data_IF_166506886674
#
_entry.id   IF_166506886674
#
_cell.length_a   1.000
_cell.length_b   1.000
_cell.length_c   1.000
_cell.angle_alpha   90.00
_cell.angle_beta   90.00
_cell.angle_gamma   90.00
#
_symmetry.space_group_name_H-M   'P 1'
#
loop_
_entity.id
_entity.type
_entity.pdbx_description
1 polymer ?
#
# COMPACT_ATOMS: atom_id res chain seq x y z
N UNK A 1 -47.93 97.91 -13.50
CA UNK A 1 -48.49 96.92 -12.31
C UNK A 1 -46.98 96.88 -11.33
N UNK A 2 -47.63 97.84 -10.55
CA UNK A 2 -46.34 98.03 -9.57
C UNK A 2 -46.69 97.31 -8.69
N UNK A 3 -45.54 97.02 -7.79
CA UNK A 3 -45.56 96.03 -6.75
C UNK A 3 -46.41 96.08 -5.46
N UNK A 4 -46.77 97.22 -5.25
CA UNK A 4 -48.54 97.09 -4.30
C UNK A 4 -49.77 96.26 -4.92
N UNK A 5 -49.66 96.06 -6.15
CA UNK A 5 -51.04 95.14 -7.04
C UNK A 5 -49.92 93.69 -6.56
N UNK A 6 -49.13 93.45 -7.01
CA UNK A 6 -48.38 91.94 -6.84
C UNK A 6 -48.95 91.60 -5.45
N UNK A 7 -48.47 92.43 -4.47
CA UNK A 7 -48.46 92.25 -3.01
C UNK A 7 -50.03 91.97 -2.86
N UNK A 8 -50.66 93.01 -3.35
CA UNK A 8 -52.41 92.63 -3.01
C UNK A 8 -53.25 91.25 -3.67
N UNK A 9 -52.55 90.96 -5.22
CA UNK A 9 -52.79 89.86 -5.15
C UNK A 9 -51.80 88.07 -4.65
N UNK A 10 -50.98 88.53 -4.29
CA UNK A 10 -50.38 87.67 -3.18
C UNK A 10 -51.57 87.46 -1.76
N UNK A 11 -51.79 88.46 -1.33
CA UNK A 11 -51.99 88.37 0.21
C UNK A 11 -53.53 88.29 -0.16
N UNK A 12 -54.47 88.22 -1.24
CA UNK A 12 -55.84 87.59 -1.58
C UNK A 12 -55.54 86.07 -1.70
N UNK A 13 -54.47 85.82 -2.55
CA UNK A 13 -54.42 84.08 -2.34
C UNK A 13 -54.00 83.47 -0.79
N UNK A 14 -53.59 84.17 0.01
CA UNK A 14 -52.87 83.85 1.19
C UNK A 14 -53.86 83.79 2.35
N UNK A 15 -54.74 84.84 2.23
CA UNK A 15 -55.90 85.21 3.39
C UNK A 15 -57.52 84.36 2.88
N UNK A 16 -57.78 84.07 2.07
CA UNK A 16 -59.55 83.89 1.84
C UNK A 16 -59.49 82.42 1.40
N UNK A 17 -58.97 81.35 2.02
CA UNK A 17 -59.53 80.28 2.19
C UNK A 17 -59.78 80.13 3.94
N UNK A 18 -60.57 80.34 4.40
CA UNK A 18 -60.88 80.29 5.68
C UNK A 18 -61.81 78.98 5.19
N UNK A 19 -61.40 78.17 5.23
CA UNK A 19 -61.96 76.58 5.26
C UNK A 19 -62.89 76.52 6.08
N UNK A 20 -63.97 75.90 5.89
CA UNK A 20 -65.08 75.52 6.84
C UNK A 20 -64.76 74.85 7.97
N UNK A 21 -64.93 74.52 8.81
CA UNK A 21 -65.10 73.54 9.82
C UNK A 21 -65.26 72.40 9.44
N UNK A 22 -66.17 72.08 8.63
CA UNK A 22 -66.67 70.84 8.14
C UNK A 22 -65.62 70.28 6.81
N UNK A 23 -64.62 70.93 6.45
CA UNK A 23 -63.68 70.81 5.60
C UNK A 23 -62.34 70.31 6.16
N UNK A 24 -61.88 70.89 6.98
CA UNK A 24 -60.97 70.66 8.23
C UNK A 24 -61.60 68.93 8.80
N UNK A 25 -62.48 68.78 9.16
CA UNK A 25 -62.94 67.51 9.53
C UNK A 25 -62.87 66.18 8.37
N UNK A 26 -63.48 67.03 7.12
CA UNK A 26 -63.34 65.60 6.02
C UNK A 26 -61.74 65.33 5.90
N UNK A 27 -61.29 66.22 6.06
CA UNK A 27 -59.13 66.36 5.69
C UNK A 27 -59.03 65.80 6.86
N UNK A 28 -59.06 65.74 7.79
CA UNK A 28 -58.95 64.55 8.58
C UNK A 28 -59.23 63.30 8.95
N UNK A 29 -60.31 63.49 8.55
CA UNK A 29 -60.58 61.74 8.40
C UNK A 29 -59.72 61.43 7.11
N UNK A 30 -60.13 61.54 6.24
CA UNK A 30 -59.41 61.54 4.57
C UNK A 30 -58.03 60.89 5.18
N UNK A 31 -57.03 61.58 6.24
CA UNK A 31 -55.64 61.80 6.23
C UNK A 31 -55.64 60.33 7.14
N UNK A 32 -56.44 60.29 8.42
CA UNK A 32 -56.36 59.14 9.01
C UNK A 32 -56.90 57.71 8.30
N UNK A 33 -57.64 57.66 7.42
CA UNK A 33 -57.32 56.49 7.00
C UNK A 33 -56.36 56.35 5.99
N UNK A 34 -55.64 57.08 5.47
CA UNK A 34 -55.00 56.99 4.32
C UNK A 34 -53.74 56.47 5.13
N UNK A 35 -53.55 56.85 6.39
CA UNK A 35 -52.71 56.63 7.40
C UNK A 35 -53.06 55.21 7.86
N UNK A 36 -53.85 54.87 7.92
CA UNK A 36 -53.71 53.63 8.67
C UNK A 36 -53.94 52.34 7.36
N UNK A 37 -54.33 52.67 5.97
CA UNK A 37 -53.73 52.05 5.17
C UNK A 37 -52.76 51.75 4.47
N UNK A 38 -51.91 53.20 4.78
CA UNK A 38 -50.46 53.30 4.99
C UNK A 38 -49.44 52.10 5.84
N UNK A 39 -50.09 52.07 7.16
CA UNK A 39 -49.31 51.47 8.30
C UNK A 39 -49.89 49.96 7.55
N UNK A 40 -51.39 50.00 6.99
CA UNK A 40 -51.37 48.00 7.18
C UNK A 40 -50.53 47.96 5.38
N UNK A 41 -50.31 48.65 4.60
CA UNK A 41 -49.62 48.04 3.70
C UNK A 41 -48.38 47.98 3.51
N UNK A 42 -47.24 48.98 4.44
CA UNK A 42 -46.21 48.79 5.08
C UNK A 42 -45.74 48.00 5.76
N UNK A 43 -46.85 47.38 6.68
CA UNK A 43 -46.70 46.60 7.67
C UNK A 43 -46.56 44.76 6.67
N UNK A 44 -47.65 44.67 6.05
CA UNK A 44 -48.16 43.60 5.24
C UNK A 44 -46.46 43.65 4.05
N UNK A 45 -46.17 44.54 3.12
CA UNK A 45 -45.37 44.57 2.72
C UNK A 45 -44.01 44.25 3.36
N UNK A 46 -43.50 44.35 4.39
CA UNK A 46 -42.21 44.52 5.73
C UNK A 46 -42.28 43.20 5.97
N UNK A 47 -43.65 42.53 6.41
CA UNK A 47 -43.79 40.90 6.73
C UNK A 47 -43.95 40.13 5.61
N UNK A 48 -44.25 40.08 4.29
CA UNK A 48 -43.97 39.58 3.29
C UNK A 48 -42.51 39.73 2.65
N UNK A 49 -41.77 40.45 3.04
CA UNK A 49 -40.79 40.77 2.60
C UNK A 49 -39.99 40.23 3.96
N UNK A 50 -40.01 39.67 5.12
CA UNK A 50 -39.15 38.77 5.76
C UNK A 50 -39.40 37.81 5.45
N UNK A 51 -41.13 37.33 5.49
CA UNK A 51 -41.35 35.58 4.72
C UNK A 51 -40.27 35.43 3.29
N UNK A 52 -40.47 36.40 2.42
CA UNK A 52 -39.90 35.98 0.90
C UNK A 52 -38.42 35.74 1.39
N UNK A 53 -37.54 36.60 2.25
CA UNK A 53 -36.11 36.38 3.14
C UNK A 53 -35.95 35.32 3.30
N UNK A 54 -36.92 34.63 4.46
CA UNK A 54 -36.86 33.18 4.99
C UNK A 54 -37.27 32.20 4.23
N UNK A 55 -37.89 32.50 3.39
CA UNK A 55 -37.94 31.42 2.11
C UNK A 55 -36.90 30.74 2.00
N UNK A 56 -36.09 31.77 0.85
CA UNK A 56 -35.17 32.08 0.16
C UNK A 56 -33.57 31.88 1.09
N UNK A 57 -33.34 32.25 1.98
CA UNK A 57 -32.30 31.41 3.37
C UNK A 57 -32.98 29.97 3.42
N UNK A 58 -33.78 29.81 3.75
CA UNK A 58 -34.14 27.89 4.12
C UNK A 58 -33.87 27.07 3.01
N UNK A 59 -34.07 28.07 1.69
CA UNK A 59 -34.04 27.05 0.56
C UNK A 59 -32.69 26.66 0.28
N UNK A 60 -32.04 28.18 0.21
CA UNK A 60 -30.24 28.13 0.13
C UNK A 60 -29.60 27.35 1.14
N UNK A 61 -30.26 27.47 2.45
CA UNK A 61 -29.18 26.40 3.43
C UNK A 61 -29.42 25.25 2.78
N UNK A 62 -31.20 24.41 2.37
CA UNK A 62 -31.51 23.07 2.43
C UNK A 62 -30.38 23.08 0.78
N UNK A 63 -30.37 23.90 -0.29
CA UNK A 63 -29.39 23.47 -1.13
C UNK A 63 -27.63 23.07 -0.80
N UNK A 64 -27.53 24.16 0.13
CA UNK A 64 -26.26 24.00 0.85
C UNK A 64 -26.19 22.18 1.54
N UNK A 65 -26.81 22.11 2.40
CA UNK A 65 -26.87 21.37 2.99
C UNK A 65 -26.79 19.89 2.02
N UNK A 66 -27.99 19.31 1.03
CA UNK A 66 -27.35 18.55 -0.05
C UNK A 66 -26.37 18.32 -0.39
N UNK A 67 -25.72 19.51 -0.99
CA UNK A 67 -24.81 19.85 -1.58
C UNK A 67 -23.28 18.62 -0.71
N UNK A 68 -23.11 19.60 0.32
CA UNK A 68 -22.29 18.94 1.41
C UNK A 68 -22.80 16.88 1.70
N UNK A 69 -23.89 17.08 1.96
CA UNK A 69 -24.27 15.63 1.68
C UNK A 69 -23.52 14.26 0.85
N UNK A 70 -23.73 15.11 -0.16
CA UNK A 70 -23.27 14.75 -1.63
C UNK A 70 -22.29 14.40 -1.75
N UNK A 71 -21.14 15.74 -1.21
CA UNK A 71 -19.45 15.98 -1.02
C UNK A 71 -18.94 14.58 -0.28
N UNK A 72 -19.66 14.92 0.93
CA UNK A 72 -18.90 14.49 2.07
C UNK A 72 -19.34 12.71 1.82
N UNK A 73 -20.29 12.15 1.01
CA UNK A 73 -20.83 10.84 0.67
C UNK A 73 -20.03 10.31 -0.40
N UNK A 74 -19.58 11.35 -1.29
CA UNK A 74 -18.32 11.25 -2.26
C UNK A 74 -17.31 11.18 -1.50
N UNK A 75 -16.76 11.55 -0.79
CA UNK A 75 -15.26 11.86 -0.22
C UNK A 75 -15.01 10.64 0.25
N UNK A 76 -16.44 10.25 1.41
CA UNK A 76 -15.91 8.77 1.91
C UNK A 76 -16.21 7.09 1.17
N UNK A 77 -16.86 7.85 0.07
CA UNK A 77 -17.12 6.56 -1.31
C UNK A 77 -15.52 6.22 -1.58
N UNK A 78 -14.45 7.36 -2.09
CA UNK A 78 -13.77 7.28 -2.55
C UNK A 78 -12.29 6.99 -1.41
N UNK A 79 -12.70 7.78 -0.36
CA UNK A 79 -11.94 6.73 0.75
C UNK A 79 -11.94 5.66 1.14
N UNK A 80 -13.14 5.19 0.96
CA UNK A 80 -13.49 3.55 1.32
C UNK A 80 -12.76 2.81 -0.03
N UNK A 81 -12.44 3.35 -1.26
CA UNK A 81 -12.76 2.67 -2.33
C UNK A 81 -10.95 2.19 -2.20
N UNK A 82 -10.43 3.69 -1.87
CA UNK A 82 -9.11 3.58 -2.23
C UNK A 82 -7.83 2.50 -0.44
N UNK A 83 -8.80 2.67 0.90
CA UNK A 83 -8.65 1.67 1.61
C UNK A 83 -9.02 -0.09 1.23
N UNK A 84 -9.92 0.04 0.24
CA UNK A 84 -9.92 -1.48 0.13
C UNK A 84 -8.94 -1.76 -1.11
N UNK A 85 -8.90 -1.01 -1.83
CA UNK A 85 -7.72 -0.82 -2.69
C UNK A 85 -6.15 -1.68 -2.29
N UNK A 86 -6.00 -0.67 -1.34
CA UNK A 86 -4.79 -0.37 -0.50
C UNK A 86 -4.75 -1.96 0.33
N UNK A 87 -5.78 -2.82 0.96
CA UNK A 87 -6.09 -3.68 1.48
C UNK A 87 -5.79 -5.40 0.41
N UNK A 88 -6.45 -4.91 -0.98
CA UNK A 88 -6.60 -5.72 -1.99
C UNK A 88 -4.88 -5.90 -2.49
N UNK A 89 -3.98 -4.83 -2.28
CA UNK A 89 -2.70 -4.51 -2.83
C UNK A 89 -1.77 -5.41 -1.58
N UNK A 90 -2.28 -4.98 -0.84
CA UNK A 90 -1.26 -5.96 0.79
C UNK A 90 -1.63 -7.11 0.58
N UNK A 91 -2.88 -7.30 0.85
CA UNK A 91 -2.71 -9.08 0.42
C UNK A 91 -2.03 -10.12 -0.48
N UNK A 92 -2.15 -9.23 -1.66
CA UNK A 92 -1.14 -9.28 -2.95
C UNK A 92 0.30 -9.73 -2.74
N UNK A 93 0.78 -8.84 -2.05
CA UNK A 93 2.09 -8.51 -1.64
C UNK A 93 2.32 -9.48 -0.58
N UNK A 94 1.34 -9.70 0.43
CA UNK A 94 1.50 -10.89 1.92
C UNK A 94 1.96 -12.07 0.65
N UNK A 95 0.87 -12.39 -0.16
CA UNK A 95 0.67 -14.00 -0.95
C UNK A 95 2.17 -14.04 -1.58
N UNK A 96 2.45 -12.89 -2.58
CA UNK A 96 3.84 -13.67 -2.98
C UNK A 96 4.65 -13.28 -2.17
N UNK A 97 5.08 -12.60 -1.00
CA UNK A 97 6.38 -12.86 -0.16
C UNK A 97 5.98 -14.01 0.64
N UNK A 98 5.31 -14.30 0.95
CA UNK A 98 5.00 -16.28 1.30
C UNK A 98 5.31 -17.12 0.49
N UNK A 99 4.87 -16.83 -1.02
CA UNK A 99 5.58 -17.71 -1.76
C UNK A 99 6.59 -17.96 -2.22
N UNK A 100 7.30 -16.74 -2.29
CA UNK A 100 8.84 -16.24 -1.69
C UNK A 100 9.60 -17.16 -0.97
N UNK A 101 9.24 -17.08 0.17
CA UNK A 101 9.71 -17.63 1.30
C UNK A 101 9.84 -18.95 1.52
N UNK A 102 8.65 -19.72 0.97
CA UNK A 102 8.45 -21.19 0.83
C UNK A 102 9.46 -21.42 -0.78
N UNK A 103 9.78 -20.68 -1.34
CA UNK A 103 11.06 -21.30 -2.58
C UNK A 103 12.25 -21.23 -1.60
N UNK A 104 12.22 -19.96 -0.80
CA UNK A 104 13.95 -19.72 -0.22
C UNK A 104 14.13 -21.29 1.01
N UNK A 105 13.20 -21.01 1.20
CA UNK A 105 12.97 -22.71 2.61
C UNK A 105 13.53 -23.61 2.01
N UNK A 106 12.93 -23.99 0.49
CA UNK A 106 13.39 -25.10 -0.18
C UNK A 106 15.03 -25.26 -0.94
N UNK A 107 15.23 -23.69 -1.18
CA UNK A 107 16.88 -23.52 -1.39
C UNK A 107 17.60 -23.81 -0.09
N UNK A 108 17.30 -23.64 0.99
CA UNK A 108 18.32 -23.44 1.93
C UNK A 108 18.64 -24.66 2.24
N UNK A 109 17.58 -25.69 2.24
CA UNK A 109 17.49 -27.40 2.24
C UNK A 109 18.42 -27.88 1.42
N UNK A 110 18.15 -27.18 0.06
CA UNK A 110 19.20 -27.65 -1.10
C UNK A 110 20.49 -27.09 -0.45
N UNK A 111 20.98 -26.26 -0.11
CA UNK A 111 21.82 -25.58 0.33
C UNK A 111 22.92 -26.68 1.35
N UNK A 112 21.94 -26.85 2.57
CA UNK A 112 22.46 -27.42 3.49
C UNK A 112 22.65 -29.22 3.07
N UNK A 113 21.97 -29.66 2.11
CA UNK A 113 22.04 -30.95 1.13
C UNK A 113 23.00 -31.06 0.89
N UNK A 114 23.51 -30.18 -0.27
CA UNK A 114 24.78 -29.40 -1.10
C UNK A 114 26.23 -29.76 0.20
N UNK A 115 26.02 -29.20 1.18
CA UNK A 115 27.25 -29.12 2.01
C UNK A 115 27.41 -30.34 2.67
N UNK A 116 26.51 -30.90 2.60
CA UNK A 116 26.48 -32.10 3.65
C UNK A 116 26.90 -33.44 2.78
N UNK A 117 26.79 -33.22 1.58
CA UNK A 117 27.40 -34.47 0.51
C UNK A 117 28.94 -33.82 -0.06
N UNK A 118 29.73 -32.34 -0.11
CA UNK A 118 30.32 -31.90 0.22
C UNK A 118 31.15 -32.82 1.13
N UNK A 119 31.10 -32.68 2.31
CA UNK A 119 32.08 -32.75 3.12
C UNK A 119 31.81 -34.37 3.92
N UNK A 120 30.82 -35.27 3.23
CA UNK A 120 31.05 -36.77 2.92
C UNK A 120 31.99 -36.82 1.93
N UNK A 121 32.10 -36.23 0.43
CA UNK A 121 33.25 -36.31 -0.58
C UNK A 121 34.25 -36.18 0.28
N UNK A 122 34.69 -34.82 0.76
CA UNK A 122 35.91 -34.72 1.55
C UNK A 122 36.17 -35.55 2.07
N UNK A 123 35.29 -36.00 3.30
CA UNK A 123 35.51 -37.32 4.53
C UNK A 123 36.11 -38.31 4.04
N UNK A 124 35.79 -38.80 2.85
CA UNK A 124 36.06 -39.96 2.13
C UNK A 124 37.52 -40.03 1.05
N UNK A 125 37.21 -38.91 0.39
CA UNK A 125 38.72 -38.84 -0.29
C UNK A 125 40.03 -38.29 0.05
N UNK A 126 39.89 -37.47 0.53
CA UNK A 126 40.72 -37.23 1.45
C UNK A 126 41.02 -36.76 3.33
N UNK A 127 40.12 -37.49 3.84
CA UNK A 127 39.94 -37.18 5.53
C UNK A 127 40.23 -38.57 5.90
N UNK A 128 40.02 -40.17 4.99
CA UNK A 128 39.62 -41.17 5.53
C UNK A 128 41.23 -41.53 5.89
N UNK A 129 42.27 -41.49 5.37
CA UNK A 129 43.56 -42.11 5.27
C UNK A 129 44.19 -41.49 6.44
N UNK A 130 44.36 -40.55 6.83
CA UNK A 130 44.87 -40.15 7.88
C UNK A 130 44.38 -40.64 9.75
N UNK A 131 42.77 -41.65 9.16
CA UNK A 131 42.20 -42.60 10.26
C UNK A 131 42.81 -43.90 10.33
N UNK A 132 43.24 -44.45 8.87
CA UNK A 132 44.04 -45.77 8.99
C UNK A 132 45.47 -45.85 9.76
N UNK A 133 46.04 -44.43 9.35
CA UNK A 133 47.45 -44.40 9.55
C UNK A 133 47.39 -44.13 11.05
N UNK A 134 46.34 -43.61 11.65
CA UNK A 134 46.82 -43.66 13.18
C UNK A 134 47.32 -44.60 14.10
N UNK A 135 48.81 -43.88 14.22
CA UNK A 135 49.78 -44.87 15.46
C UNK A 135 49.56 -44.67 16.70
N UNK A 136 48.32 -43.91 17.05
CA UNK A 136 48.34 -43.49 18.50
C UNK A 136 47.55 -44.68 19.40
N UNK A 137 47.15 -45.52 18.71
CA UNK A 137 46.54 -46.40 19.46
C UNK A 137 45.50 -46.08 19.72
N UNK A 138 44.34 -44.92 19.47
CA UNK A 138 43.23 -44.52 19.86
C UNK A 138 42.29 -44.86 18.71
N UNK A 139 42.43 -45.58 18.07
CA UNK A 139 41.25 -46.43 16.76
C UNK A 139 41.75 -47.54 17.05
N UNK A 140 40.97 -48.21 17.65
CA UNK A 140 40.42 -49.85 16.95
C UNK A 140 40.87 -50.43 16.03
N UNK A 141 41.44 -51.49 15.87
CA UNK A 141 41.55 -52.51 14.89
C UNK A 141 39.98 -52.74 13.88
N UNK A 142 39.04 -53.13 15.41
CA UNK A 142 37.28 -53.07 14.62
C UNK A 142 36.74 -51.64 14.14
N UNK A 143 37.05 -50.85 14.98
CA UNK A 143 36.50 -49.00 14.20
C UNK A 143 37.77 -48.73 12.69
N UNK A 144 38.63 -49.50 12.44
CA UNK A 144 39.22 -49.69 10.99
C UNK A 144 38.83 -50.32 10.14
N UNK A 145 38.26 -51.51 10.57
CA UNK A 145 37.66 -52.68 9.41
C UNK A 145 36.20 -52.31 9.17
N UNK A 146 35.47 -51.66 10.14
CA UNK A 146 34.19 -50.71 10.05
C UNK A 146 34.41 -49.83 8.90
N UNK A 147 35.24 -48.45 9.34
CA UNK A 147 35.63 -47.09 8.38
C UNK A 147 35.94 -48.02 7.27
N UNK A 148 37.02 -49.05 6.96
CA UNK A 148 37.06 -49.79 5.31
C UNK A 148 35.78 -50.44 4.96
N UNK A 149 34.90 -50.76 5.45
CA UNK A 149 33.62 -50.95 5.04
C UNK A 149 32.72 -49.92 4.23
N UNK A 150 32.75 -49.05 5.28
CA UNK A 150 32.15 -47.63 4.74
C UNK A 150 32.87 -46.79 3.10
N UNK A 151 33.78 -46.82 3.67
CA UNK A 151 34.79 -46.78 2.30
C UNK A 151 34.56 -47.62 1.30
N UNK A 152 34.12 -49.00 0.86
CA UNK A 152 34.01 -49.68 0.18
C UNK A 152 32.76 -49.64 -0.70
N UNK A 153 32.09 -49.26 0.48
CA UNK A 153 30.65 -48.60 0.07
C UNK A 153 30.21 -47.59 -0.32
N UNK A 154 30.85 -46.57 0.10
CA UNK A 154 31.00 -45.57 -0.91
C UNK A 154 31.30 -45.28 -2.04
N UNK A 155 32.85 -46.16 -2.71
CA UNK A 155 33.55 -45.99 -3.92
C UNK A 155 32.14 -46.83 -4.31
N UNK A 156 31.80 -47.66 -4.17
CA UNK A 156 30.92 -48.44 -4.44
C UNK A 156 29.80 -47.86 -4.99
N UNK A 157 28.74 -47.03 -4.41
CA UNK A 157 28.25 -45.83 -4.71
C UNK A 157 28.55 -44.90 -5.78
N UNK A 158 29.75 -44.86 -5.72
CA UNK A 158 30.36 -43.68 -6.74
C UNK A 158 30.35 -44.34 -8.35
N UNK A 159 31.03 -45.51 -8.52
CA UNK A 159 31.73 -46.62 -9.17
C UNK A 159 30.10 -46.78 -10.17
N UNK A 160 28.64 -47.20 -9.18
CA UNK A 160 27.34 -47.43 -9.89
C UNK A 160 26.38 -46.10 -10.34
N UNK A 161 27.10 -44.96 -10.11
CA UNK A 161 26.27 -43.96 -10.40
C UNK A 161 25.82 -43.37 -10.05
N UNK A 162 25.20 -44.06 -8.48
CA UNK A 162 23.91 -43.78 -7.23
C UNK A 162 24.25 -42.18 -7.41
N UNK A 163 25.40 -42.01 -6.80
CA UNK A 163 25.85 -40.48 -6.13
C UNK A 163 25.37 -39.45 -7.44
N UNK A 164 26.42 -39.23 -8.49
CA UNK A 164 25.74 -38.73 -10.09
C UNK A 164 24.17 -38.71 -9.98
N UNK A 165 23.40 -39.66 -9.83
CA UNK A 165 22.32 -39.58 -10.05
C UNK A 165 21.32 -38.82 -9.06
N UNK A 166 21.78 -38.44 -7.38
CA UNK A 166 21.48 -38.35 -6.84
C UNK A 166 21.76 -36.80 -6.82
N UNK A 167 23.25 -36.78 -7.21
CA UNK A 167 23.53 -34.73 -7.39
C UNK A 167 22.78 -34.27 -8.59
N UNK A 168 22.46 -35.31 -9.50
CA UNK A 168 21.44 -34.33 -10.54
C UNK A 168 20.38 -34.54 -10.39
N UNK A 169 19.62 -35.31 -9.57
CA UNK A 169 18.53 -34.95 -8.76
C UNK A 169 18.27 -33.71 -7.95
N UNK A 170 19.29 -33.35 -7.09
CA UNK A 170 19.49 -32.06 -6.29
C UNK A 170 19.44 -30.81 -7.27
N UNK A 171 20.46 -31.09 -8.04
CA UNK A 171 20.34 -29.71 -9.25
C UNK A 171 19.54 -29.52 -10.18
N UNK A 172 18.46 -30.61 -10.38
CA UNK A 172 17.13 -30.08 -10.92
C UNK A 172 16.02 -29.86 -10.48
N UNK A 173 16.23 -30.30 -8.63
CA UNK A 173 15.32 -29.99 -7.71
C UNK A 173 15.57 -28.36 -7.55
N UNK A 174 16.97 -27.86 -7.35
CA UNK A 174 17.69 -26.47 -7.20
C UNK A 174 16.78 -25.56 -8.47
N UNK A 175 16.75 -25.87 -10.01
CA UNK A 175 16.82 -25.35 -11.16
C UNK A 175 15.01 -25.09 -10.86
N UNK A 176 14.15 -26.06 -10.44
CA UNK A 176 13.31 -26.15 -10.11
C UNK A 176 12.48 -24.57 -9.51
N UNK A 177 13.15 -24.51 -8.23
CA UNK A 177 12.83 -23.50 -7.63
C UNK A 177 13.55 -21.78 -7.96
N UNK A 178 14.63 -22.42 -8.59
CA UNK A 178 14.94 -21.12 -9.30
C UNK A 178 14.25 -20.26 -10.25
N UNK A 179 13.67 -21.37 -11.49
CA UNK A 179 12.32 -20.98 -12.47
C UNK A 179 11.19 -20.46 -11.99
N UNK A 180 11.15 -20.83 -11.02
CA UNK A 180 10.11 -20.56 -9.67
C UNK A 180 10.12 -18.98 -9.15
N UNK A 181 11.19 -18.80 -8.68
CA UNK A 181 11.31 -17.00 -8.37
C UNK A 181 11.51 -16.90 -9.54
N UNK A 182 11.72 -17.07 -10.85
CA UNK A 182 12.10 -16.05 -12.16
C UNK A 182 10.52 -16.50 -12.83
N UNK A 183 9.89 -16.94 -12.37
CA UNK A 183 8.36 -17.19 -12.92
C UNK A 183 7.56 -15.97 -12.14
N UNK A 184 7.93 -15.88 -10.38
CA UNK A 184 7.59 -14.38 -9.68
C UNK A 184 8.27 -13.36 -10.55
N UNK A 185 8.95 -13.18 -10.40
CA UNK A 185 9.68 -11.64 -11.08
C UNK A 185 9.11 -11.10 -12.32
N UNK A 186 8.78 -12.72 -13.08
CA UNK A 186 8.14 -12.37 -14.54
C UNK A 186 6.52 -11.58 -14.23
N UNK A 187 5.88 -12.54 -13.43
CA UNK A 187 4.45 -12.74 -13.51
C UNK A 187 4.09 -11.79 -12.48
N UNK A 188 4.71 -11.24 -11.31
CA UNK A 188 4.14 -10.73 -9.91
C UNK A 188 5.16 -9.75 -9.77
N UNK A 189 6.22 -9.07 -10.76
CA UNK A 189 7.09 -7.57 -10.30
C UNK A 189 6.22 -6.80 -9.86
N UNK A 190 5.50 -6.33 -10.64
CA UNK A 190 4.04 -5.11 -10.31
C UNK A 190 4.30 -4.66 -8.79
N UNK A 191 4.25 -5.96 -8.07
CA UNK A 191 3.78 -5.75 -6.64
C UNK A 191 4.82 -5.60 -5.44
N UNK A 192 6.31 -5.93 -6.29
CA UNK A 192 7.42 -5.82 -5.22
C UNK A 192 8.28 -4.61 -5.66
N UNK A 193 8.76 -4.27 -4.77
CA UNK A 193 10.07 -3.18 -4.98
C UNK A 193 11.48 -3.77 -5.52
N UNK A 194 12.11 -2.34 -6.22
CA UNK A 194 13.25 -3.00 -6.98
C UNK A 194 14.34 -3.49 -6.31
N UNK A 195 13.80 -3.29 -4.97
CA UNK A 195 15.12 -3.78 -3.86
C UNK A 195 14.83 -5.06 -3.82
N UNK A 196 13.92 -5.68 -3.82
CA UNK A 196 13.58 -7.10 -3.18
C UNK A 196 13.74 -7.88 -4.72
N UNK A 197 12.97 -7.40 -5.92
CA UNK A 197 13.65 -7.58 -7.42
C UNK A 197 15.07 -7.66 -7.47
N UNK A 198 15.74 -6.81 -7.68
CA UNK A 198 17.52 -7.16 -6.95
C UNK A 198 17.88 -8.39 -6.38
N UNK A 199 17.45 -7.92 -5.26
CA UNK A 199 17.48 -9.23 -4.54
C UNK A 199 17.55 -11.04 -5.21
N UNK A 200 16.28 -11.05 -5.25
CA UNK A 200 15.83 -12.67 -6.12
C UNK A 200 16.56 -12.28 -6.97
N UNK A 201 16.78 -11.27 -8.04
CA UNK A 201 17.76 -11.79 -9.16
C UNK A 201 19.07 -12.34 -8.75
N UNK A 202 19.52 -11.84 -7.88
CA UNK A 202 21.11 -11.71 -7.50
C UNK A 202 21.46 -13.54 -6.73
N UNK A 203 19.98 -14.23 -6.00
CA UNK A 203 19.93 -15.41 -5.94
C UNK A 203 19.99 -15.92 -6.95
N UNK A 204 19.07 -16.13 -7.98
CA UNK A 204 19.21 -16.86 -9.30
C UNK A 204 20.02 -16.73 -9.62
N UNK A 205 21.16 -15.58 -10.00
CA UNK A 205 22.11 -15.88 -10.60
C UNK A 205 23.47 -16.29 -9.93
N UNK A 206 23.34 -16.33 -8.85
CA UNK A 206 24.66 -16.85 -7.49
C UNK A 206 24.68 -18.75 -7.24
N UNK A 207 23.31 -18.89 -7.58
CA UNK A 207 22.91 -20.48 -7.40
C UNK A 207 22.77 -21.42 -8.69
N UNK A 208 22.39 -20.06 -10.26
CA UNK A 208 22.65 -20.82 -10.93
C UNK A 208 23.61 -21.39 -11.82
N UNK A 209 24.62 -20.76 -10.91
CA UNK A 209 26.60 -21.29 -11.76
C UNK A 209 26.14 -22.62 -11.73
N UNK A 210 27.04 -23.08 -12.48
CA UNK A 210 27.26 -24.69 -12.46
C UNK A 210 28.69 -25.54 -12.01
N UNK A 211 28.65 -26.23 -10.90
CA UNK A 211 30.07 -26.37 -10.66
C UNK A 211 30.52 -27.60 -11.85
N UNK A 212 32.01 -26.99 -11.85
CA UNK A 212 32.53 -27.75 -13.23
C UNK A 212 33.87 -29.05 -12.61
N UNK A 213 34.39 -28.85 -11.68
CA UNK A 213 35.09 -29.23 -10.44
C UNK A 213 35.03 -29.56 -9.15
N UNK A 214 36.13 -29.98 -8.83
CA UNK A 214 35.77 -29.90 -6.99
C UNK A 214 36.12 -28.85 -6.04
N UNK A 215 37.45 -28.24 -6.82
CA UNK A 215 37.90 -27.33 -6.06
C UNK A 215 36.55 -26.15 -6.36
N UNK A 216 35.97 -25.99 -7.44
CA UNK A 216 34.79 -25.35 -7.44
C UNK A 216 33.36 -25.44 -6.80
N UNK A 217 33.34 -26.57 -6.77
CA UNK A 217 32.31 -27.01 -5.71
C UNK A 217 32.23 -26.77 -4.41
N UNK A 218 33.60 -26.44 -3.31
CA UNK A 218 33.82 -25.88 -2.19
C UNK A 218 33.70 -24.44 -2.47
N UNK A 219 33.85 -23.81 -3.62
CA UNK A 219 34.14 -22.77 -3.41
C UNK A 219 32.56 -22.11 -3.49
N UNK A 220 31.93 -22.82 -4.42
CA UNK A 220 30.79 -22.64 -5.02
C UNK A 220 29.65 -22.66 -3.60
N UNK A 221 30.01 -24.11 -2.69
CA UNK A 221 29.02 -24.08 -1.27
C UNK A 221 29.18 -23.35 -0.33
N UNK A 222 30.65 -22.84 -0.16
CA UNK A 222 30.95 -21.82 0.82
C UNK A 222 30.36 -20.20 -0.02
N UNK A 223 30.35 -19.96 -1.36
CA UNK A 223 29.89 -18.81 -1.41
C UNK A 223 28.47 -18.50 -1.37
N UNK A 224 27.44 -19.67 -1.99
CA UNK A 224 26.23 -19.84 -1.77
C UNK A 224 25.38 -20.05 -1.03
N UNK A 225 26.61 -20.22 0.15
CA UNK A 225 25.15 -20.48 1.61
C UNK A 225 25.44 -19.33 2.08
N UNK A 226 27.02 -18.68 1.69
CA UNK A 226 27.07 -17.24 2.78
C UNK A 226 25.96 -16.25 2.17
N UNK A 227 26.02 -15.98 0.69
CA UNK A 227 25.18 -15.29 0.03
C UNK A 227 23.74 -15.47 0.24
N UNK A 228 23.39 -17.05 0.17
CA UNK A 228 21.73 -17.18 0.51
C UNK A 228 21.41 -16.44 1.20
N UNK A 229 22.40 -16.57 2.64
CA UNK A 229 21.99 -16.08 3.74
C UNK A 229 21.65 -15.04 4.36
N UNK A 230 22.69 -14.27 3.18
CA UNK A 230 22.72 -12.72 3.32
C UNK A 230 21.67 -12.41 2.66
N UNK A 231 21.25 -12.82 1.59
CA UNK A 231 20.43 -11.84 0.90
C UNK A 231 18.77 -12.59 1.28
N UNK A 232 18.23 -13.76 1.96
CA UNK A 232 17.35 -13.97 2.92
C UNK A 232 16.90 -13.16 3.65
N UNK A 233 18.15 -12.00 4.61
CA UNK A 233 18.05 -11.54 5.73
C UNK A 233 17.26 -10.11 4.88
N UNK A 234 18.24 -9.67 4.09
CA UNK A 234 17.99 -8.63 3.01
C UNK A 234 16.66 -8.66 2.76
N UNK A 235 16.16 -9.60 2.21
CA UNK A 235 14.64 -9.47 1.87
C UNK A 235 13.42 -9.77 2.37
N UNK A 236 14.10 -10.25 3.81
CA UNK A 236 13.02 -10.17 4.99
C UNK A 236 13.13 -8.98 5.38
N UNK A 237 13.87 -7.98 5.69
CA UNK A 237 13.79 -6.35 6.04
C UNK A 237 12.95 -5.87 4.58
N UNK A 238 13.07 -5.90 3.63
CA UNK A 238 12.96 -5.40 2.45
C UNK A 238 10.97 -5.64 2.45
N UNK A 239 10.52 -6.58 2.76
CA UNK A 239 9.46 -7.43 2.95
C UNK A 239 8.60 -7.10 4.16
N UNK A 240 9.38 -6.42 5.24
CA UNK A 240 9.11 -5.92 6.72
C UNK A 240 8.65 -4.39 5.81
N UNK A 241 9.33 -3.23 5.52
CA UNK A 241 8.99 -2.24 5.12
C UNK A 241 8.10 -2.01 4.00
N UNK A 242 7.95 -3.00 2.83
CA UNK A 242 6.91 -3.22 2.27
C UNK A 242 5.56 -3.57 2.43
N UNK A 243 5.55 -4.50 3.72
CA UNK A 243 3.96 -4.71 4.51
C UNK A 243 3.70 -4.13 5.37
N UNK A 244 4.72 -3.22 5.97
CA UNK A 244 4.39 -2.04 7.23
C UNK A 244 3.33 -1.03 6.92
N UNK A 245 3.52 -0.59 5.55
CA UNK A 245 3.02 0.32 4.80
C UNK A 245 1.34 0.35 4.85
N UNK A 246 0.78 -0.21 5.54
CA UNK A 246 -0.72 -0.10 5.94
C UNK A 246 -1.01 0.26 7.22
N UNK A 247 0.58 0.27 8.32
CA UNK A 247 -0.35 0.48 9.53
C UNK A 247 0.32 2.89 9.64
#
# INVERSE_FOLDING_TARGET
>A
MTIEQFIDTLSKIQFNQSLSLSTYFFIALISSIVSICSIYVTGYLKEKSKLDFIKKNLTEINTQLAKNTETTKSIEHQFIQQTWINQQVWIKKQEIYEDIFKIFLDLDSYLDLEKKELNIYYWFEYGVDQYFDDESGRITKEDKDKLYQDVIEYRNKFKTGEFNKKMDTLRENRNIHLNNLANILHLKSIFLSQESKSIIKNIIEELKKEIIDDETWDEYVAKSTKSFSHYKSILILSAEKELSILG
#
